data_IF_503108836032
#
_entry.id   IF_503108836032
#
_cell.length_a   1.000
_cell.length_b   1.000
_cell.length_c   1.000
_cell.angle_alpha   90.00
_cell.angle_beta   90.00
_cell.angle_gamma   90.00
#
_symmetry.space_group_name_H-M   'P 1'
#
loop_
_entity.id
_entity.type
_entity.pdbx_description
1 polymer ?
#
# COMPACT_ATOMS: atom_id res chain seq x y z
N UNK A 1 -0.89 8.04 10.20
CA UNK A 1 -1.66 8.72 11.58
C UNK A 1 -2.88 8.63 12.19
N UNK A 2 -3.20 8.70 13.36
CA UNK A 2 -4.65 8.17 13.95
C UNK A 2 -4.80 9.07 15.18
N UNK A 3 -6.28 9.97 15.05
CA UNK A 3 -6.14 11.15 15.90
C UNK A 3 -7.60 10.98 16.17
N UNK A 4 -7.72 10.81 17.72
CA UNK A 4 -9.46 10.76 18.34
C UNK A 4 -9.61 12.57 18.39
N UNK A 5 -10.58 12.71 18.37
CA UNK A 5 -11.51 13.92 18.39
C UNK A 5 -12.59 13.63 19.67
N UNK A 6 -12.48 14.52 20.78
CA UNK A 6 -12.96 14.69 21.81
C UNK A 6 -14.47 14.86 21.63
N UNK A 7 -15.63 14.62 22.61
CA UNK A 7 -16.88 14.84 22.46
C UNK A 7 -16.86 16.31 22.98
N UNK A 8 -16.15 16.45 24.44
CA UNK A 8 -15.86 18.38 24.53
C UNK A 8 -14.85 18.80 23.57
N UNK A 9 -15.57 19.83 23.09
CA UNK A 9 -14.77 20.73 22.16
C UNK A 9 -13.67 21.45 23.22
N UNK A 10 -13.95 21.41 24.63
CA UNK A 10 -12.79 22.23 25.57
C UNK A 10 -11.87 21.21 26.31
N UNK A 11 -12.10 20.02 26.37
CA UNK A 11 -11.16 19.04 26.25
C UNK A 11 -9.49 19.07 25.15
N UNK A 12 -8.58 19.41 25.42
CA UNK A 12 -7.60 18.93 24.19
C UNK A 12 -7.18 18.05 23.68
N UNK A 13 -7.25 17.77 22.29
CA UNK A 13 -7.21 16.56 21.69
C UNK A 13 -5.59 15.27 22.13
N UNK A 14 -5.84 14.15 22.46
CA UNK A 14 -5.00 13.28 23.22
C UNK A 14 -4.52 13.52 21.38
N UNK A 15 -2.87 13.67 22.26
CA UNK A 15 -1.60 13.24 21.28
C UNK A 15 -1.07 11.95 21.88
N UNK A 16 -1.25 11.04 21.16
CA UNK A 16 -1.17 10.03 21.86
C UNK A 16 -0.42 9.01 19.97
N UNK A 17 0.10 8.45 20.46
CA UNK A 17 0.47 7.53 18.96
C UNK A 17 -0.59 6.21 18.56
N UNK A 18 -0.81 6.60 17.45
CA UNK A 18 -2.38 5.34 16.87
C UNK A 18 -1.99 3.78 17.73
N UNK A 19 -0.76 3.67 18.27
CA UNK A 19 -0.72 1.97 18.60
C UNK A 19 -1.17 2.38 20.12
N UNK A 20 -1.54 3.16 20.74
CA UNK A 20 -2.05 3.35 22.21
C UNK A 20 -3.37 3.37 22.22
N UNK A 21 -4.22 3.74 21.30
CA UNK A 21 -5.20 4.42 21.03
C UNK A 21 -6.55 2.63 20.92
N UNK A 22 -7.00 2.79 22.37
CA UNK A 22 -7.94 1.88 22.04
C UNK A 22 -9.44 2.25 22.14
N UNK A 23 -10.56 0.77 21.55
CA UNK A 23 -11.45 0.80 22.10
C UNK A 23 -12.14 -0.35 23.13
N UNK A 24 -12.50 -0.70 23.88
CA UNK A 24 -12.64 -1.64 24.81
C UNK A 24 -11.52 -2.16 24.98
N UNK A 25 -10.83 -3.57 24.52
CA UNK A 25 -9.58 -4.18 24.52
C UNK A 25 -9.17 -4.34 22.80
N UNK A 26 -9.64 -3.62 22.29
CA UNK A 26 -9.12 -3.93 20.96
C UNK A 26 -8.27 -2.13 20.61
N UNK A 27 -7.13 -2.65 19.37
CA UNK A 27 -6.54 -1.17 18.98
C UNK A 27 -7.56 -0.86 17.63
N UNK A 28 -7.55 0.36 17.66
CA UNK A 28 -8.06 0.93 16.93
C UNK A 28 -6.99 1.26 15.15
N UNK A 29 -5.81 0.71 15.40
CA UNK A 29 -4.66 1.24 14.83
C UNK A 29 -5.24 -0.55 14.05
N UNK A 30 -5.39 -1.77 14.55
CA UNK A 30 -5.95 -2.83 13.91
C UNK A 30 -7.44 -3.02 13.04
N UNK A 31 -8.06 -2.37 13.58
CA UNK A 31 -9.30 -1.42 12.50
C UNK A 31 -8.86 -1.22 11.13
N UNK A 32 -8.39 0.15 11.02
CA UNK A 32 -7.96 0.70 10.36
C UNK A 32 -6.79 0.04 9.49
N UNK A 33 -5.91 -1.00 9.84
CA UNK A 33 -5.14 -2.23 9.28
C UNK A 33 -6.24 -2.79 8.01
N UNK A 34 -7.40 -3.27 8.64
CA UNK A 34 -8.34 -4.32 8.28
C UNK A 34 -8.89 -3.46 7.21
N UNK A 35 -9.19 -2.23 7.06
CA UNK A 35 -10.05 -1.39 6.35
C UNK A 35 -9.27 -1.02 5.53
N UNK A 36 -8.24 -0.82 5.29
CA UNK A 36 -7.06 -0.90 4.35
C UNK A 36 -6.69 -2.10 3.21
N UNK A 37 -6.76 -3.22 3.92
CA UNK A 37 -6.34 -4.48 3.23
C UNK A 37 -8.05 -4.81 2.88
N UNK A 38 -9.42 -4.49 3.09
CA UNK A 38 -10.85 -4.52 2.35
C UNK A 38 -10.52 -3.47 0.74
N UNK A 39 -10.74 -2.38 1.56
CA UNK A 39 -11.26 -1.20 0.79
C UNK A 39 -10.25 -0.49 -0.22
N UNK A 40 -8.88 -0.59 -0.04
CA UNK A 40 -7.49 0.22 -0.52
C UNK A 40 -6.76 -0.53 -0.86
N UNK A 41 -6.70 -2.13 -0.91
CA UNK A 41 -5.87 -2.84 -1.90
C UNK A 41 -5.61 -2.80 -2.75
N UNK A 42 -6.23 -2.55 -3.88
CA UNK A 42 -5.73 -1.82 -4.98
C UNK A 42 -5.37 -0.30 -5.68
N UNK A 43 -5.32 0.35 -4.53
CA UNK A 43 -4.69 1.69 -4.55
C UNK A 43 -3.44 1.69 -5.67
N UNK A 44 -3.34 2.47 -6.22
CA UNK A 44 -1.54 2.19 -7.00
C UNK A 44 -0.74 3.54 -7.45
N UNK A 45 -1.94 4.63 -6.51
CA UNK A 45 -1.03 5.91 -6.71
C UNK A 45 -0.34 6.25 -5.02
N UNK A 46 1.09 6.40 -5.71
CA UNK A 46 1.89 7.13 -4.10
C UNK A 46 1.38 7.92 -3.77
N UNK A 47 1.64 8.23 -2.32
CA UNK A 47 1.34 9.42 -1.50
C UNK A 47 0.26 9.39 -0.42
N UNK A 48 -0.24 10.38 0.22
CA UNK A 48 -1.47 10.78 0.82
C UNK A 48 -2.60 9.64 0.16
N UNK A 49 -2.99 8.41 0.27
CA UNK A 49 -3.66 7.75 0.09
C UNK A 49 -5.45 8.37 0.39
N UNK A 50 -5.26 8.34 1.97
CA UNK A 50 -6.32 8.07 2.84
C UNK A 50 -6.66 9.48 3.98
N UNK A 51 -7.12 9.84 3.78
CA UNK A 51 -7.77 11.19 4.72
C UNK A 51 -9.32 10.53 4.73
N UNK A 52 -9.46 9.80 6.05
CA UNK A 52 -11.08 9.07 6.29
C UNK A 52 -11.34 9.80 8.01
N UNK A 53 -12.42 10.30 8.20
CA UNK A 53 -13.15 10.61 9.61
C UNK A 53 -14.50 9.62 9.57
N UNK A 54 -14.12 9.03 10.73
CA UNK A 54 -15.11 8.34 11.35
C UNK A 54 -15.96 9.06 12.44
N UNK A 55 -16.73 9.66 12.50
CA UNK A 55 -17.52 10.15 13.46
C UNK A 55 -18.49 9.06 14.30
N UNK A 56 -18.82 9.04 15.39
CA UNK A 56 -19.73 8.33 16.02
C UNK A 56 -20.62 9.02 16.60
N UNK A 57 -22.25 8.77 16.65
CA UNK A 57 -23.28 9.26 17.44
C UNK A 57 -24.41 8.19 17.90
N UNK A 58 -23.97 8.19 19.05
CA UNK A 58 -23.51 8.50 20.40
C UNK A 58 -22.24 8.63 20.26
N UNK A 59 -20.95 9.35 21.17
CA UNK A 59 -20.11 9.63 20.70
C UNK A 59 -19.34 8.27 22.08
N UNK A 60 -18.26 7.42 21.63
CA UNK A 60 -17.82 6.30 22.27
C UNK A 60 -16.68 6.37 23.21
N UNK A 61 -16.58 5.71 24.00
CA UNK A 61 -15.09 5.88 24.84
C UNK A 61 -13.84 5.00 24.28
N UNK A 62 -13.04 5.97 24.49
CA UNK A 62 -12.11 5.74 23.97
C UNK A 62 -10.70 5.36 25.08
N UNK A 63 -9.92 4.77 25.13
CA UNK A 63 -8.93 4.67 26.31
C UNK A 63 -7.22 4.83 24.99
N UNK A 64 -6.63 6.03 26.00
CA UNK A 64 -5.39 6.31 25.24
C UNK A 64 -4.24 5.81 25.88
N UNK A 65 -4.32 5.39 27.50
CA UNK A 65 -3.54 5.16 28.45
C UNK A 65 -3.74 3.82 29.38
N UNK A 66 -3.64 3.58 30.55
CA UNK A 66 -3.99 2.69 31.11
C UNK A 66 -5.02 3.67 32.40
N UNK A 67 -6.15 3.66 32.79
CA UNK A 67 -6.66 4.21 33.56
C UNK A 67 -6.97 5.58 33.02
N UNK A 68 -7.00 5.67 32.00
CA UNK A 68 -7.32 6.97 31.11
C UNK A 68 -8.50 7.06 29.86
N UNK A 69 -9.72 6.94 30.54
CA UNK A 69 -10.48 6.77 29.06
C UNK A 69 -11.18 8.25 28.75
N UNK A 70 -12.06 8.31 27.71
CA UNK A 70 -11.91 9.60 27.26
C UNK A 70 -13.24 9.53 26.11
N UNK A 71 -14.45 10.19 26.49
CA UNK A 71 -15.51 10.31 25.21
C UNK A 71 -15.28 10.94 23.75
N UNK A 72 -14.97 10.13 22.78
CA UNK A 72 -14.45 10.50 21.65
C UNK A 72 -15.90 10.52 20.25
N UNK A 73 -16.34 11.28 19.68
CA UNK A 73 -16.80 12.04 18.64
C UNK A 73 -16.58 11.38 17.15
N UNK A 74 -15.21 11.64 17.25
CA UNK A 74 -14.78 10.97 15.92
C UNK A 74 -12.98 10.11 15.86
N UNK A 75 -12.78 9.75 15.15
CA UNK A 75 -11.49 9.42 14.73
C UNK A 75 -11.01 9.75 13.21
N UNK A 76 -10.05 10.45 13.00
CA UNK A 76 -9.45 10.85 12.06
C UNK A 76 -8.37 9.39 11.84
N UNK A 77 -8.28 9.34 10.31
CA UNK A 77 -7.58 8.13 9.84
C UNK A 77 -6.45 8.74 8.47
N UNK A 78 -5.07 8.84 8.36
CA UNK A 78 -4.43 9.27 8.02
C UNK A 78 -3.29 8.26 7.25
N UNK A 79 -3.28 7.58 5.78
CA UNK A 79 -2.38 7.32 5.63
C UNK A 79 -1.44 7.12 4.57
N UNK A 80 0.10 7.58 4.08
CA UNK A 80 0.62 7.59 2.86
C UNK A 80 1.21 6.30 3.01
N UNK A 81 0.94 6.15 1.17
CA UNK A 81 1.41 5.03 0.78
C UNK A 81 2.37 4.57 -0.38
N UNK A 82 3.39 3.98 0.50
CA UNK A 82 4.53 3.92 -0.72
C UNK A 82 4.41 2.91 -1.61
N UNK A 83 4.61 3.07 -3.15
CA UNK A 83 4.82 2.28 -4.12
C UNK A 83 6.20 2.35 -4.22
N UNK A 84 6.91 0.94 -4.36
CA UNK A 84 8.19 0.66 -5.18
C UNK A 84 7.80 -0.09 -6.34
N UNK A 85 8.90 0.67 -7.22
CA UNK A 85 8.88 -0.16 -8.93
C UNK A 85 9.94 -0.71 -8.56
N UNK A 86 9.60 -2.29 -9.52
CA UNK A 86 11.09 -3.08 -9.50
C UNK A 86 11.33 -3.09 -11.00
N UNK A 87 12.34 -3.82 -11.46
CA UNK A 87 12.65 -3.99 -12.77
C UNK A 87 13.77 -5.38 -12.90
N UNK A 88 13.27 -6.31 -13.47
CA UNK A 88 14.24 -6.94 -13.69
C UNK A 88 14.66 -7.44 -15.53
N UNK A 89 15.92 -7.27 -15.84
CA UNK A 89 16.35 -8.05 -17.26
C UNK A 89 16.26 -9.28 -17.38
N UNK A 90 15.23 -9.30 -18.34
CA UNK A 90 15.18 -10.96 -18.85
C UNK A 90 15.66 -11.42 -20.13
N UNK A 91 16.79 -12.20 -20.16
CA UNK A 91 17.50 -12.53 -21.53
C UNK A 91 16.16 -12.79 -22.52
N UNK A 92 15.89 -12.69 -23.47
CA UNK A 92 15.07 -13.21 -24.56
C UNK A 92 16.13 -14.05 -25.70
N UNK A 93 16.05 -15.38 -26.31
CA UNK A 93 16.70 -16.23 -27.16
C UNK A 93 15.94 -16.00 -28.27
N UNK A 94 16.52 -16.32 -29.75
CA UNK A 94 15.25 -16.16 -30.54
C UNK A 94 16.13 -15.85 -32.03
N UNK A 95 15.53 -16.24 -33.05
CA UNK A 95 15.85 -15.64 -34.08
C UNK A 95 15.93 -13.65 -34.94
N UNK A 96 16.60 -12.68 -34.95
CA UNK A 96 16.16 -11.89 -35.44
C UNK A 96 17.18 -11.20 -36.35
N UNK A 97 16.52 -9.95 -37.03
CA UNK A 97 17.35 -9.90 -37.98
C UNK A 97 17.71 -8.63 -37.47
N UNK A 98 19.20 -8.09 -37.16
CA UNK A 98 19.40 -6.62 -36.95
C UNK A 98 20.00 -5.95 -38.01
N UNK A 99 19.61 -4.59 -38.53
CA UNK A 99 20.34 -3.49 -39.10
C UNK A 99 20.65 -2.75 -38.13
N UNK A 100 22.37 -3.00 -39.02
CA UNK A 100 23.25 -1.97 -38.34
C UNK A 100 22.79 -0.21 -38.38
N UNK A 101 22.22 -0.17 -39.62
CA UNK A 101 22.62 1.55 -40.19
C UNK A 101 21.03 2.40 -39.39
N UNK A 102 20.15 1.11 -39.15
CA UNK A 102 18.59 2.21 -38.58
C UNK A 102 18.83 1.77 -36.93
N UNK A 103 19.70 1.05 -36.68
CA UNK A 103 20.22 -0.02 -35.48
C UNK A 103 18.58 -0.36 -34.58
N UNK A 104 17.70 -0.80 -35.45
CA UNK A 104 16.58 -1.88 -35.61
C UNK A 104 16.85 -3.29 -35.43
N UNK A 105 16.12 -4.07 -34.97
CA UNK A 105 16.10 -5.13 -34.65
C UNK A 105 14.75 -5.85 -35.30
N UNK A 106 14.54 -6.78 -35.99
CA UNK A 106 13.30 -7.49 -36.74
C UNK A 106 13.21 -8.81 -36.44
N UNK A 107 12.04 -9.29 -35.53
CA UNK A 107 11.53 -10.24 -35.38
C UNK A 107 10.97 -11.15 -36.70
N UNK A 108 11.52 -12.73 -37.09
CA UNK A 108 10.22 -13.02 -38.14
C UNK A 108 9.46 -13.30 -37.59
N UNK A 109 8.44 -13.20 -38.61
CA UNK A 109 6.50 -14.09 -38.41
C UNK A 109 7.29 -15.22 -37.78
N UNK A 110 6.04 -15.81 -37.04
CA UNK A 110 6.52 -17.35 -36.55
C UNK A 110 7.37 -17.23 -35.92
N UNK A 111 8.25 -16.77 -35.73
CA UNK A 111 9.38 -17.28 -34.91
C UNK A 111 9.28 -17.31 -33.11
N UNK A 112 9.62 -18.53 -32.88
CA UNK A 112 9.72 -18.45 -31.42
C UNK A 112 10.44 -18.00 -30.92
N UNK A 113 10.30 -17.04 -29.51
CA UNK A 113 11.12 -16.32 -28.55
C UNK A 113 11.21 -17.35 -27.47
N UNK A 114 12.31 -17.62 -26.70
CA UNK A 114 12.16 -18.48 -25.67
C UNK A 114 12.73 -17.49 -24.69
N UNK A 115 11.79 -17.02 -23.65
CA UNK A 115 12.48 -16.24 -22.53
C UNK A 115 12.23 -17.04 -20.88
N UNK A 116 13.41 -16.50 -20.40
CA UNK A 116 13.65 -17.34 -19.71
C UNK A 116 12.79 -16.96 -17.99
N UNK A 117 12.53 -17.69 -17.52
CA UNK A 117 11.61 -18.02 -16.56
C UNK A 117 11.53 -16.79 -15.04
N UNK A 118 10.62 -15.85 -15.14
CA UNK A 118 10.84 -14.73 -14.61
C UNK A 118 10.42 -15.55 -13.16
N UNK A 119 11.13 -15.21 -11.84
CA UNK A 119 10.88 -15.80 -10.24
C UNK A 119 9.83 -14.72 -10.52
N UNK A 120 8.30 -15.41 -9.63
CA UNK A 120 7.32 -14.63 -9.04
C UNK A 120 7.31 -13.86 -7.87
N UNK A 121 8.91 -14.07 -6.96
CA UNK A 121 9.12 -13.47 -6.03
C UNK A 121 10.00 -11.99 -6.62
N UNK A 122 9.25 -10.84 -6.93
CA UNK A 122 9.53 -9.54 -6.83
C UNK A 122 10.85 -9.16 -5.50
N UNK A 123 11.14 -9.52 -4.14
CA UNK A 123 11.55 -8.66 -3.46
C UNK A 123 13.26 -8.65 -3.99
N UNK A 124 13.49 -9.80 -4.47
CA UNK A 124 14.95 -9.66 -5.30
C UNK A 124 15.46 -8.69 -6.17
N UNK A 125 14.05 -8.06 -7.28
CA UNK A 125 14.43 -7.64 -8.18
C UNK A 125 15.06 -6.03 -7.84
N UNK A 126 15.44 -5.25 -8.56
CA UNK A 126 16.71 -4.06 -8.81
C UNK A 126 15.09 -3.10 -8.30
N UNK A 127 15.42 -2.35 -7.39
CA UNK A 127 14.42 -0.55 -7.52
C UNK A 127 14.56 -0.25 -8.54
N UNK A 128 13.40 -0.27 -9.33
CA UNK A 128 13.59 0.50 -10.78
C UNK A 128 13.95 2.03 -10.77
N UNK A 129 15.23 2.81 -11.43
CA UNK A 129 15.83 4.22 -11.02
C UNK A 129 15.64 4.75 -12.86
N UNK A 130 14.23 5.85 -12.45
CA UNK A 130 13.63 6.30 -14.00
C UNK A 130 15.00 7.00 -14.55
N UNK A 131 16.16 7.65 -13.59
CA UNK A 131 17.03 8.46 -14.18
C UNK A 131 18.22 7.38 -15.26
N UNK A 132 17.48 6.14 -14.60
CA UNK A 132 18.78 5.21 -15.43
C UNK A 132 18.13 4.23 -16.64
N UNK A 133 17.42 5.00 -17.19
CA UNK A 133 16.24 4.03 -17.91
C UNK A 133 17.26 3.93 -19.47
N UNK A 134 17.55 2.62 -19.22
CA UNK A 134 18.68 2.37 -20.52
C UNK A 134 17.85 2.13 -21.85
N UNK A 135 17.91 2.89 -22.66
CA UNK A 135 16.98 2.95 -24.04
C UNK A 135 17.82 1.57 -24.25
N UNK A 136 17.62 0.07 -24.07
CA UNK A 136 17.82 -1.04 -24.73
C UNK A 136 16.77 -1.74 -24.21
N UNK A 137 15.11 -1.63 -25.04
CA UNK A 137 14.53 -2.65 -25.05
C UNK A 137 13.90 -2.42 -26.25
N UNK A 138 13.46 -3.75 -27.06
CA UNK A 138 13.02 -3.99 -28.20
C UNK A 138 11.51 -4.83 -27.45
N UNK A 139 11.57 -5.15 -26.13
CA UNK A 139 10.42 -5.92 -26.25
C UNK A 139 10.55 -5.24 -24.06
N UNK A 140 9.27 -4.53 -23.59
CA UNK A 140 8.97 -4.35 -22.30
C UNK A 140 7.79 -5.12 -21.91
N UNK A 141 7.62 -5.65 -20.50
CA UNK A 141 6.50 -6.21 -19.72
C UNK A 141 6.66 -5.79 -18.55
N UNK A 142 5.28 -5.55 -18.45
CA UNK A 142 5.11 -4.51 -17.18
C UNK A 142 4.36 -5.43 -16.79
N UNK A 143 4.69 -5.79 -15.18
CA UNK A 143 3.97 -6.78 -14.01
C UNK A 143 3.93 -5.83 -13.05
N UNK A 144 2.05 -5.82 -12.43
CA UNK A 144 1.87 -5.02 -11.52
C UNK A 144 1.44 -6.07 -10.26
N UNK A 145 2.37 -6.50 -8.95
CA UNK A 145 2.06 -6.86 -8.21
C UNK A 145 2.15 -6.02 -6.68
N UNK A 146 0.56 -6.56 -5.71
CA UNK A 146 0.74 -5.94 -4.67
C UNK A 146 0.79 -6.67 -3.91
N UNK A 147 2.22 -6.10 -2.43
CA UNK A 147 2.60 -6.33 -1.61
C UNK A 147 2.06 -6.03 -0.44
N UNK A 148 1.06 -6.79 0.70
CA UNK A 148 0.25 -6.32 1.42
C UNK A 148 1.43 -6.46 2.70
N UNK A 149 1.66 -5.63 3.02
CA UNK A 149 2.76 -5.43 4.29
C UNK A 149 1.55 -5.62 6.01
N UNK A 150 0.67 -5.89 5.66
CA UNK A 150 -0.65 -5.97 6.29
C UNK A 150 -1.34 -7.80 6.32
N UNK A 151 -1.28 -7.87 7.61
CA UNK A 151 -2.49 -9.41 8.01
C UNK A 151 -3.62 -8.94 8.66
N UNK A 152 -4.59 -9.47 8.36
CA UNK A 152 -5.93 -9.24 8.60
C UNK A 152 -5.35 -9.69 10.26
N UNK A 153 -6.21 -8.93 10.87
CA UNK A 153 -6.55 -9.40 12.27
C UNK A 153 -7.57 -9.54 13.01
N UNK A 154 -7.69 -10.81 13.26
CA UNK A 154 -9.17 -11.29 13.89
C UNK A 154 -10.18 -10.50 14.95
N UNK A 155 -8.91 -9.89 15.90
CA UNK A 155 -9.46 -9.41 17.12
C UNK A 155 -8.98 -7.73 17.10
N UNK A 156 -9.30 -7.11 15.54
CA UNK A 156 -9.85 -6.25 15.71
C UNK A 156 -11.14 -5.88 15.94
N UNK A 157 -11.73 -4.13 16.69
CA UNK A 157 -12.64 -3.78 17.32
C UNK A 157 -13.40 -3.18 15.69
N UNK A 158 -14.57 -3.47 15.73
CA UNK A 158 -15.63 -3.26 14.56
C UNK A 158 -16.06 -1.82 14.82
N UNK A 159 -15.47 -0.68 14.22
CA UNK A 159 -15.89 0.83 14.63
C UNK A 159 -17.27 1.39 13.98
N UNK A 160 -17.33 0.18 12.67
CA UNK A 160 -18.43 0.57 11.86
C UNK A 160 -19.77 0.55 12.33
N UNK A 161 -20.16 -1.00 13.37
CA UNK A 161 -21.35 -1.07 14.04
C UNK A 161 -21.63 -0.38 15.10
N UNK A 162 -20.54 0.81 15.62
CA UNK A 162 -20.76 1.32 16.85
C UNK A 162 -21.61 2.88 16.49
#
# INVERSE_FOLDING_TARGET
QIQAHPADPSQPEPNVPPEQLLVGRGRVLDWFTNYLLRERHRENTTGWVINFQMVFDPPIQVSHAPGQMQLCRAISFHAERECREYERFVPLSGEAFVDWHTKSATIPANTQIDMQTVPGDFRDWAVRDPSKTRESSIFAVAFEAHEHQFEHVSDAPDLEAM
#
